data_IF_947530751173
#
_entry.id   IF_947530751173
#
_cell.length_a   1.000
_cell.length_b   1.000
_cell.length_c   1.000
_cell.angle_alpha   90.00
_cell.angle_beta   90.00
_cell.angle_gamma   90.00
#
_symmetry.space_group_name_H-M   'P 1'
#
loop_
_entity.id
_entity.type
_entity.pdbx_description
1 polymer ?
#
# COMPACT_ATOMS: atom_id res chain seq x y z
N UNK A 1 8.49 -20.57 -32.65
CA UNK A 1 7.59 -19.80 -31.68
C UNK A 1 9.47 -18.92 -31.20
N UNK A 2 9.02 -17.70 -31.73
CA UNK A 2 10.31 -16.69 -31.40
C UNK A 2 10.11 -16.10 -30.01
N UNK A 3 11.06 -17.06 -29.06
CA UNK A 3 11.34 -15.85 -28.22
C UNK A 3 11.47 -14.36 -28.15
N UNK A 4 10.82 -13.51 -27.86
CA UNK A 4 11.20 -12.43 -27.64
C UNK A 4 12.31 -12.05 -26.36
N UNK A 5 13.40 -11.83 -26.88
CA UNK A 5 14.38 -11.80 -25.60
C UNK A 5 14.03 -11.22 -24.59
N UNK A 6 14.36 -11.09 -23.34
CA UNK A 6 13.83 -10.12 -22.59
C UNK A 6 14.10 -9.12 -22.59
N UNK A 7 15.30 -8.51 -23.35
CA UNK A 7 15.62 -7.04 -23.20
C UNK A 7 14.40 -6.19 -24.10
N UNK A 8 14.08 -7.02 -24.96
CA UNK A 8 12.99 -5.90 -25.51
C UNK A 8 11.95 -5.50 -24.42
N UNK A 9 11.75 -7.00 -24.07
CA UNK A 9 10.55 -6.76 -23.04
C UNK A 9 10.79 -5.54 -21.73
N UNK A 10 12.13 -5.64 -21.53
CA UNK A 10 12.70 -4.56 -20.69
C UNK A 10 12.75 -3.27 -21.20
N UNK A 11 12.92 -2.98 -22.29
CA UNK A 11 13.00 -2.05 -23.41
C UNK A 11 11.94 -1.32 -23.82
N UNK A 12 10.68 -1.95 -24.01
CA UNK A 12 9.38 -1.67 -24.47
C UNK A 12 8.85 -0.63 -22.97
N UNK A 13 8.63 -1.88 -21.62
CA UNK A 13 8.19 -1.01 -20.81
C UNK A 13 9.11 0.09 -20.31
N UNK A 14 10.52 0.36 -20.58
CA UNK A 14 11.10 1.41 -19.78
C UNK A 14 10.38 2.45 -20.88
N UNK A 15 10.56 2.68 -22.46
CA UNK A 15 10.00 3.32 -23.39
C UNK A 15 8.57 3.48 -23.00
N UNK A 16 7.62 3.16 -22.79
CA UNK A 16 6.24 2.83 -22.67
C UNK A 16 6.46 3.97 -21.19
N UNK A 17 7.16 3.69 -20.36
CA UNK A 17 7.27 4.43 -18.91
C UNK A 17 7.68 6.16 -19.26
N UNK A 18 8.50 5.75 -19.68
CA UNK A 18 9.28 7.37 -20.24
C UNK A 18 7.81 8.33 -21.25
N UNK A 19 7.36 7.22 -22.17
CA UNK A 19 6.41 8.19 -23.16
C UNK A 19 5.06 8.62 -21.43
N UNK A 20 4.21 7.58 -21.29
CA UNK A 20 4.05 8.29 -19.61
C UNK A 20 3.83 9.18 -18.89
N UNK A 21 5.24 9.35 -18.15
CA UNK A 21 5.99 10.85 -17.69
C UNK A 21 5.54 11.27 -18.80
N UNK A 22 6.31 11.44 -19.88
CA UNK A 22 6.37 12.64 -21.03
C UNK A 22 5.28 13.08 -21.01
N UNK A 23 4.08 12.23 -21.39
CA UNK A 23 2.41 12.68 -21.49
C UNK A 23 2.21 13.52 -20.03
N UNK A 24 2.01 13.01 -18.96
CA UNK A 24 2.11 13.65 -18.10
C UNK A 24 2.56 15.32 -17.79
N UNK A 25 3.79 14.89 -17.58
CA UNK A 25 4.51 16.31 -17.72
C UNK A 25 4.13 17.49 -18.21
N UNK A 26 3.77 16.83 -19.81
CA UNK A 26 2.93 17.80 -20.89
C UNK A 26 1.72 18.12 -20.03
N UNK A 27 0.99 17.24 -20.13
CA UNK A 27 -0.08 17.63 -19.64
C UNK A 27 -0.56 18.61 -18.39
N UNK A 28 0.53 18.09 -17.51
CA UNK A 28 0.45 19.22 -16.38
C UNK A 28 0.57 20.52 -16.12
N UNK A 29 1.68 20.65 -17.02
CA UNK A 29 2.64 21.65 -17.99
C UNK A 29 3.69 21.96 -17.20
N UNK A 30 4.99 22.47 -17.37
CA UNK A 30 6.37 22.54 -16.98
C UNK A 30 5.84 23.54 -15.79
N UNK A 31 5.52 24.55 -16.75
CA UNK A 31 5.35 25.97 -15.39
C UNK A 31 4.75 25.64 -14.16
N UNK A 32 3.84 24.60 -14.16
CA UNK A 32 2.99 24.09 -12.93
C UNK A 32 4.10 23.44 -11.67
N UNK A 33 4.55 22.41 -12.65
CA UNK A 33 5.41 21.73 -11.88
C UNK A 33 6.34 22.72 -11.21
N UNK A 34 7.32 23.43 -12.07
CA UNK A 34 8.40 24.06 -11.28
C UNK A 34 7.40 25.58 -10.11
N UNK A 35 6.43 26.02 -10.62
CA UNK A 35 5.65 26.60 -9.12
C UNK A 35 5.14 25.96 -8.11
N UNK A 36 4.77 24.94 -8.63
CA UNK A 36 4.26 23.62 -6.93
C UNK A 36 5.72 22.67 -6.56
N UNK A 37 6.75 23.01 -6.97
CA UNK A 37 7.94 21.79 -6.74
C UNK A 37 7.84 21.93 -4.92
N UNK A 38 8.17 23.05 -4.17
CA UNK A 38 8.16 22.52 -2.78
C UNK A 38 6.78 22.10 -2.45
N UNK A 39 5.75 22.32 -2.82
CA UNK A 39 4.06 21.40 -2.08
C UNK A 39 4.55 19.91 -2.51
N UNK A 40 5.00 19.32 -3.98
CA UNK A 40 4.98 18.51 -4.23
C UNK A 40 6.40 17.38 -3.48
N UNK A 41 7.33 18.17 -3.33
CA UNK A 41 8.69 17.79 -2.59
C UNK A 41 8.07 17.53 -1.21
N UNK A 42 7.20 18.24 -0.46
CA UNK A 42 6.25 18.27 1.26
C UNK A 42 5.60 17.30 1.29
N UNK A 43 4.62 17.15 -0.02
CA UNK A 43 3.67 15.97 0.06
C UNK A 43 4.10 14.47 -0.50
N UNK A 44 5.23 14.38 -1.09
CA UNK A 44 6.03 13.26 -1.38
C UNK A 44 7.16 12.73 -0.23
N UNK A 45 7.39 13.61 0.91
CA UNK A 45 8.14 13.26 1.92
C UNK A 45 6.86 12.94 3.13
N UNK A 46 6.00 13.82 2.98
CA UNK A 46 4.89 13.44 3.88
C UNK A 46 4.43 12.08 3.60
N UNK A 47 4.17 11.75 2.27
CA UNK A 47 3.95 10.02 1.79
C UNK A 47 4.24 8.73 1.84
N UNK A 48 5.56 9.39 1.86
CA UNK A 48 6.92 7.92 2.54
C UNK A 48 7.02 8.29 3.72
N UNK A 49 6.85 8.73 4.48
CA UNK A 49 6.58 9.01 5.98
C UNK A 49 5.74 8.17 6.16
N UNK A 50 4.27 8.45 5.47
CA UNK A 50 2.96 7.74 6.07
C UNK A 50 3.85 6.18 5.58
N UNK A 51 3.41 5.81 4.77
CA UNK A 51 4.04 4.63 4.01
C UNK A 51 5.19 3.97 5.15
N UNK A 52 5.83 4.38 4.94
CA UNK A 52 7.09 3.89 5.94
C UNK A 52 6.26 3.57 7.74
N UNK A 53 5.47 4.71 8.16
CA UNK A 53 4.86 4.30 9.38
C UNK A 53 4.30 3.33 9.49
N UNK A 54 2.93 3.23 8.36
CA UNK A 54 1.99 1.66 8.64
C UNK A 54 2.80 0.76 7.76
N UNK A 55 3.26 0.54 6.63
CA UNK A 55 4.28 -0.79 6.32
C UNK A 55 4.90 -1.44 7.63
N UNK A 56 5.78 -0.41 7.97
CA UNK A 56 7.10 -1.20 9.25
C UNK A 56 6.02 -1.20 10.58
N UNK A 57 4.79 -1.03 11.18
CA UNK A 57 3.79 -0.91 11.84
C UNK A 57 3.17 -2.25 11.27
N UNK A 58 2.25 -2.63 10.37
CA UNK A 58 2.10 -4.05 10.01
C UNK A 58 2.73 -5.00 9.82
N UNK A 59 4.36 -4.53 9.34
CA UNK A 59 5.50 -6.15 9.41
C UNK A 59 5.43 -6.39 10.67
N UNK A 60 5.59 -5.81 11.30
CA UNK A 60 5.70 -5.83 13.00
C UNK A 60 4.85 -6.76 13.51
N UNK A 61 3.48 -6.20 13.52
CA UNK A 61 2.40 -7.05 14.07
C UNK A 61 1.47 -8.51 13.02
N UNK A 62 2.01 -7.93 11.75
CA UNK A 62 1.72 -8.82 10.62
C UNK A 62 2.45 -10.17 10.23
N UNK A 63 3.70 -9.88 10.66
CA UNK A 63 4.77 -11.02 10.71
C UNK A 63 4.15 -11.78 12.07
N UNK A 64 4.42 -12.01 13.01
CA UNK A 64 4.63 -12.33 14.40
C UNK A 64 3.18 -12.69 14.25
N UNK A 65 1.80 -12.41 14.00
CA UNK A 65 0.71 -12.42 14.06
C UNK A 65 0.28 -13.72 12.79
N UNK A 66 0.72 -13.60 12.08
CA UNK A 66 0.60 -14.75 11.08
C UNK A 66 0.94 -16.08 11.44
N UNK A 67 2.77 -16.16 12.09
CA UNK A 67 3.58 -17.06 12.86
C UNK A 67 2.67 -17.50 13.34
N UNK A 68 2.69 -16.72 14.63
CA UNK A 68 1.28 -17.52 15.49
C UNK A 68 0.27 -18.29 15.09
N UNK A 69 -0.26 -18.03 14.13
CA UNK A 69 -1.62 -18.46 13.81
C UNK A 69 -1.52 -19.65 12.56
N UNK A 70 -0.52 -19.98 12.99
CA UNK A 70 0.03 -21.03 11.62
C UNK A 70 0.48 -22.29 12.76
N UNK A 71 0.93 -21.83 14.10
CA UNK A 71 1.01 -22.77 15.13
C UNK A 71 0.36 -23.99 15.25
N UNK A 72 0.40 -25.63 15.79
CA UNK A 72 -0.27 -26.33 15.80
C UNK A 72 -1.82 -25.66 17.01
N UNK A 73 -1.44 -25.06 17.72
CA UNK A 73 -2.28 -24.51 19.27
C UNK A 73 -3.25 -23.19 18.29
N UNK A 74 -2.79 -23.01 17.72
CA UNK A 74 -3.99 -21.67 17.00
C UNK A 74 -4.90 -22.30 16.21
N UNK A 75 -4.75 -23.15 15.63
CA UNK A 75 -5.13 -23.76 14.27
C UNK A 75 -6.75 -23.92 14.34
N UNK A 76 -7.41 -24.13 15.77
CA UNK A 76 -8.70 -23.99 16.06
C UNK A 76 -9.50 -22.50 16.01
N UNK A 77 -8.63 -21.86 16.46
CA UNK A 77 -8.90 -19.91 16.38
C UNK A 77 -8.79 -19.29 14.66
N UNK A 78 -7.56 -19.80 14.36
CA UNK A 78 -7.09 -19.53 12.91
C UNK A 78 -7.95 -19.31 12.00
N UNK A 79 -8.97 -20.28 11.76
CA UNK A 79 -9.57 -20.57 10.56
C UNK A 79 -10.67 -18.96 10.85
N UNK A 80 -11.34 -18.89 12.28
CA UNK A 80 -12.51 -18.03 12.27
C UNK A 80 -11.35 -16.41 12.36
N UNK A 81 -10.48 -16.08 12.55
CA UNK A 81 -9.50 -14.84 12.68
C UNK A 81 -9.66 -14.79 10.97
N UNK A 82 -9.03 -15.48 10.38
CA UNK A 82 -8.74 -15.57 8.69
C UNK A 82 -9.95 -15.01 8.18
N UNK A 83 -11.26 -15.61 8.96
CA UNK A 83 -12.71 -15.28 8.22
C UNK A 83 -12.73 -14.06 7.97
N UNK A 84 -12.53 -13.53 9.92
CA UNK A 84 -12.18 -12.02 9.93
C UNK A 84 -11.25 -11.04 9.36
N UNK A 85 -10.53 -11.74 8.60
CA UNK A 85 -9.34 -10.59 7.56
C UNK A 85 -9.64 -10.39 6.49
N UNK A 86 -10.36 -11.90 6.03
CA UNK A 86 -10.87 -11.77 4.44
C UNK A 86 -12.34 -11.25 4.28
N UNK A 87 -12.82 -11.14 5.62
CA UNK A 87 -14.08 -9.37 5.27
C UNK A 87 -13.60 -8.40 5.08
N UNK A 88 -12.43 -7.87 6.14
CA UNK A 88 -11.73 -6.84 5.95
C UNK A 88 -11.30 -6.72 4.82
N UNK A 89 -10.65 -7.39 4.01
CA UNK A 89 -9.65 -7.07 2.71
C UNK A 89 -10.94 -6.89 1.91
N UNK A 90 -12.08 -6.86 2.14
CA UNK A 90 -13.42 -6.44 1.09
C UNK A 90 -13.90 -5.36 1.36
N UNK A 91 -13.14 -4.53 2.35
CA UNK A 91 -13.69 -2.91 2.87
C UNK A 91 -12.48 -2.12 1.72
N UNK A 92 -12.91 -1.10 0.54
CA UNK A 92 -12.15 -0.13 0.03
C UNK A 92 -11.26 0.35 1.13
N UNK A 93 -10.04 0.59 0.64
CA UNK A 93 -8.79 1.30 2.17
C UNK A 93 -9.46 2.74 2.14
N UNK A 94 -10.63 3.42 1.17
CA UNK A 94 -11.00 4.77 1.25
C UNK A 94 -12.32 5.14 2.79
N UNK A 95 -12.53 3.68 2.08
CA UNK A 95 -14.16 3.66 3.16
C UNK A 95 -13.39 3.24 4.42
N UNK A 96 -12.86 2.63 4.91
CA UNK A 96 -11.68 3.15 6.12
C UNK A 96 -11.08 3.88 6.86
N UNK A 97 -10.65 4.89 5.77
CA UNK A 97 -10.19 5.95 5.96
C UNK A 97 -11.13 7.10 6.50
N UNK A 98 -12.14 6.91 5.79
CA UNK A 98 -13.67 7.79 5.67
C UNK A 98 -14.21 7.14 7.35
N UNK A 99 -13.87 6.13 7.59
CA UNK A 99 -13.99 5.49 9.27
C UNK A 99 -13.59 6.01 10.60
N UNK A 100 -11.95 5.99 10.48
CA UNK A 100 -10.64 6.50 10.97
C UNK A 100 -11.01 8.07 11.36
N UNK A 101 -11.36 8.71 10.04
CA UNK A 101 -11.36 10.29 10.28
C UNK A 101 -12.58 10.44 11.22
N UNK A 102 -13.75 9.68 10.90
CA UNK A 102 -14.68 10.06 12.38
C UNK A 102 -14.65 10.00 13.21
N UNK A 103 -13.66 8.90 13.95
CA UNK A 103 -13.57 8.48 15.19
C UNK A 103 -12.39 9.54 15.83
N UNK A 104 -11.64 9.74 14.93
CA UNK A 104 -10.00 9.78 15.41
C UNK A 104 -9.92 11.48 14.55
N UNK A 105 -10.70 11.87 14.12
CA UNK A 105 -10.24 13.43 13.44
C UNK A 105 -9.45 13.29 11.91
N UNK A 106 -9.54 14.55 11.60
CA UNK A 106 -8.67 14.84 10.63
C UNK A 106 -7.08 14.25 10.33
N UNK A 107 -6.41 14.38 9.40
CA UNK A 107 -5.33 14.47 9.30
C UNK A 107 -4.21 12.79 9.32
N UNK A 108 -2.72 12.80 9.52
CA UNK A 108 -2.13 11.92 9.77
C UNK A 108 -2.28 10.86 9.96
N UNK A 109 -2.89 10.78 11.55
CA UNK A 109 -2.95 9.42 12.42
C UNK A 109 -4.38 8.68 11.96
N UNK A 110 -5.36 9.19 11.25
CA UNK A 110 -6.38 8.03 10.69
C UNK A 110 -5.60 7.87 9.51
N UNK A 111 -5.06 8.33 8.68
CA UNK A 111 -4.73 8.08 7.22
C UNK A 111 -3.36 6.92 7.62
N UNK A 112 -2.63 7.19 8.64
CA UNK A 112 -1.37 5.79 9.33
C UNK A 112 -2.57 4.68 9.70
N UNK A 113 -3.67 4.52 10.46
CA UNK A 113 -4.52 3.57 11.09
C UNK A 113 -4.88 3.27 10.24
N UNK A 114 -5.54 3.59 8.64
CA UNK A 114 -6.42 3.05 7.59
C UNK A 114 -5.26 1.95 6.55
N UNK A 115 -4.18 2.67 6.51
CA UNK A 115 -3.22 2.10 5.61
C UNK A 115 -2.52 0.87 6.38
N UNK A 116 -1.96 1.22 7.69
CA UNK A 116 -2.04 -0.35 8.15
C UNK A 116 -2.76 -1.67 8.64
N UNK A 117 -4.14 -0.82 9.10
CA UNK A 117 -5.26 -1.87 8.40
C UNK A 117 -5.02 -2.82 6.82
N UNK A 118 -4.63 -1.64 6.25
CA UNK A 118 -5.41 -2.03 4.60
C UNK A 118 -3.91 -3.02 4.35
N UNK A 119 -2.80 -3.03 5.03
CA UNK A 119 -1.54 -3.61 4.72
C UNK A 119 -1.54 -4.78 5.94
N UNK A 120 -1.82 -4.58 6.70
CA UNK A 120 -1.80 -5.90 8.05
C UNK A 120 -2.30 -7.05 7.53
N UNK A 121 -3.50 -7.07 7.13
CA UNK A 121 -4.25 -8.00 6.34
C UNK A 121 -3.65 -8.78 5.13
N UNK A 122 -2.92 -8.75 4.08
CA UNK A 122 -2.45 -9.36 3.21
C UNK A 122 -1.05 -10.31 4.22
N UNK A 123 -1.00 -9.42 5.06
CA UNK A 123 0.36 -9.73 5.52
C UNK A 123 0.71 -10.65 6.43
N UNK A 124 -0.53 -10.83 7.25
CA UNK A 124 -0.97 -11.74 8.20
C UNK A 124 -1.75 -13.05 7.37
N UNK A 125 -2.37 -12.65 6.49
CA UNK A 125 -2.55 -13.81 5.24
C UNK A 125 -1.79 -14.14 4.91
N UNK A 126 -0.66 -13.98 4.13
CA UNK A 126 0.78 -14.21 3.40
C UNK A 126 1.56 -15.08 4.40
N UNK A 127 1.12 -14.62 5.41
CA UNK A 127 2.73 -15.62 6.62
C UNK A 127 1.74 -16.78 7.13
N UNK A 128 0.41 -16.19 7.35
CA UNK A 128 -0.12 -17.93 8.01
C UNK A 128 -0.15 -19.06 6.89
N UNK A 129 -0.08 -18.43 5.39
CA UNK A 129 -0.46 -19.67 4.51
C UNK A 129 1.37 -20.28 4.15
#
# INVERSE_FOLDING_TARGET
>A
MHKSAPYRRLLLGSLLFIAVVALLVYGIGWETLKSRREDLIYLGQQHMFLVACSMLSSLLVGIPSGILLSRPFARRWAEHVMQIFNVGNTLPPLAVLALAMVIIGIGDRPAVVALFLASLLPIVRNTYA
#
